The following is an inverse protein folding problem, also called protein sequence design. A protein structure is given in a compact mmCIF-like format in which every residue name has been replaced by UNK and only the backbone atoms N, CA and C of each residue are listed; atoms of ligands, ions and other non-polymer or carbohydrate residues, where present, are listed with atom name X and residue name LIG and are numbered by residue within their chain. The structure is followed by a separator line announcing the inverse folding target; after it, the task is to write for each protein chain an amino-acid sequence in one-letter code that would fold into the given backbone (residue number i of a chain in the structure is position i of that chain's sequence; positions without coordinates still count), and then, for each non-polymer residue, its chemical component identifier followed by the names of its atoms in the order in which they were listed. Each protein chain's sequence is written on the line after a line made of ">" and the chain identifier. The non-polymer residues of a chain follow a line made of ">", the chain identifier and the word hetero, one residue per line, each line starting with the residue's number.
data_IF_331991341925
#
_entry.id   IF_331991341925
#
_cell.length_a   1.000
_cell.length_b   1.000
_cell.length_c   1.000
_cell.angle_alpha   90.00
_cell.angle_beta   90.00
_cell.angle_gamma   90.00
#
_symmetry.space_group_name_H-M   'P 1'
#
loop_
_entity.id
_entity.type
_entity.pdbx_description
1 polymer ?
#
# COMPACT_ATOMS: atom_id res chain seq x y z
N UNK A 1 -10.87 18.71 15.07
CA UNK A 1 -10.22 18.88 13.61
C UNK A 1 -10.20 17.78 12.42
N UNK A 2 -10.66 18.97 11.68
CA UNK A 2 -11.29 18.48 10.01
C UNK A 2 -9.84 18.42 9.41
N UNK A 3 -9.31 16.91 9.37
CA UNK A 3 -7.92 16.80 8.57
C UNK A 3 -8.80 17.16 7.13
N UNK A 4 -8.35 17.76 6.50
CA UNK A 4 -8.34 17.93 4.85
C UNK A 4 -8.63 16.81 4.18
N UNK A 5 -10.27 16.64 3.41
CA UNK A 5 -10.85 16.11 2.15
C UNK A 5 -9.74 15.90 1.22
N UNK A 6 -10.00 14.60 1.13
CA UNK A 6 -8.12 14.13 -0.14
C UNK A 6 -8.94 14.74 -1.40
N UNK A 7 -8.04 15.39 -1.81
CA UNK A 7 -7.94 15.88 -2.85
C UNK A 7 -8.05 14.95 -4.02
N UNK A 8 -9.01 14.70 -5.09
CA UNK A 8 -9.27 13.81 -5.96
C UNK A 8 -7.62 13.34 -6.37
N UNK A 9 -7.30 11.99 -6.12
CA UNK A 9 -5.90 11.96 -6.55
C UNK A 9 -6.31 10.93 -7.55
N UNK A 10 -5.81 11.90 -8.72
CA UNK A 10 -6.03 11.24 -9.98
C UNK A 10 -5.16 10.14 -9.85
N UNK A 11 -5.39 8.95 -9.97
CA UNK A 11 -4.28 7.18 -9.40
C UNK A 11 -3.55 7.46 -11.50
N UNK A 12 -4.43 7.95 -12.11
CA UNK A 12 -3.51 7.93 -13.40
C UNK A 12 -2.36 8.81 -13.61
N UNK A 13 -2.59 10.21 -13.29
CA UNK A 13 -1.68 11.20 -13.11
C UNK A 13 -0.44 10.51 -12.33
N UNK A 14 -0.90 9.96 -11.26
CA UNK A 14 0.32 9.80 -10.24
C UNK A 14 0.71 7.97 -10.81
N UNK A 15 0.36 7.15 -11.38
CA UNK A 15 1.16 6.49 -11.78
C UNK A 15 2.05 6.94 -13.12
N UNK A 16 2.06 7.55 -13.70
CA UNK A 16 2.56 7.58 -14.79
C UNK A 16 3.66 8.59 -14.59
N UNK A 17 3.80 9.60 -13.31
CA UNK A 17 4.50 10.61 -12.76
C UNK A 17 5.95 8.93 -12.14
N UNK A 18 4.82 7.99 -11.23
CA UNK A 18 5.73 7.32 -10.92
C UNK A 18 6.20 6.41 -11.95
N UNK A 19 5.99 6.04 -13.02
CA UNK A 19 6.90 5.41 -14.32
C UNK A 19 7.72 5.92 -14.67
N UNK A 20 7.37 7.59 -14.69
CA UNK A 20 8.74 8.23 -15.56
C UNK A 20 9.78 8.96 -14.22
N UNK A 21 9.18 8.06 -13.31
CA UNK A 21 10.25 8.57 -12.04
C UNK A 21 11.45 7.19 -11.66
N UNK A 22 11.15 5.87 -12.70
CA UNK A 22 11.81 4.96 -12.71
C UNK A 22 13.27 4.79 -13.91
N UNK A 23 14.20 3.98 -13.02
CA UNK A 23 15.51 3.73 -13.87
C UNK A 23 14.84 3.58 -15.33
N UNK A 24 16.34 3.73 -16.80
CA UNK A 24 15.44 2.91 -18.12
C UNK A 24 15.75 1.55 -17.84
N UNK A 25 16.77 0.63 -17.34
CA UNK A 25 17.17 -0.37 -17.13
C UNK A 25 16.02 -1.32 -16.36
N UNK A 26 15.22 -0.76 -16.14
CA UNK A 26 13.94 -1.81 -14.91
C UNK A 26 12.94 -2.55 -16.08
N UNK A 27 13.01 -3.65 -14.84
CA UNK A 27 12.57 -4.71 -15.99
C UNK A 27 10.81 -4.47 -15.88
N UNK A 28 9.64 -5.15 -16.77
CA UNK A 28 8.54 -5.07 -16.57
C UNK A 28 8.06 -5.80 -14.69
N UNK A 29 8.32 -6.73 -14.93
CA UNK A 29 8.56 -7.13 -13.30
C UNK A 29 8.76 -6.34 -11.95
N UNK A 30 9.65 -5.24 -12.29
CA UNK A 30 9.88 -4.22 -10.82
C UNK A 30 8.96 -3.37 -11.35
N UNK A 31 8.51 -2.95 -12.55
CA UNK A 31 7.09 -2.06 -12.47
C UNK A 31 5.78 -2.38 -12.15
N UNK A 32 5.74 -3.67 -12.00
CA UNK A 32 4.58 -4.36 -11.24
C UNK A 32 4.78 -4.73 -10.07
N UNK A 33 5.94 -4.71 -9.47
CA UNK A 33 6.16 -5.11 -7.99
C UNK A 33 5.99 -3.70 -7.39
N UNK A 34 6.47 -2.24 -7.82
CA UNK A 34 6.23 -0.74 -7.72
C UNK A 34 4.87 -0.46 -7.65
N UNK A 35 4.26 -0.77 -8.35
CA UNK A 35 2.67 -0.53 -8.85
C UNK A 35 1.70 -1.49 -7.46
N UNK A 36 2.37 -2.68 -7.30
CA UNK A 36 1.27 -3.44 -5.99
C UNK A 36 2.25 -3.06 -5.30
N UNK A 37 3.15 -2.16 -4.60
CA UNK A 37 3.67 -1.78 -3.22
C UNK A 37 2.82 -0.91 -3.43
N UNK A 38 2.69 0.14 -4.15
CA UNK A 38 1.91 1.43 -3.79
C UNK A 38 0.73 1.20 -3.46
N UNK A 39 -0.37 0.07 -4.26
CA UNK A 39 -1.73 -0.27 -3.93
C UNK A 39 -1.91 -0.98 -2.33
N UNK A 40 -0.54 -1.76 -2.28
CA UNK A 40 -0.69 -2.30 -0.64
C UNK A 40 -0.76 -1.01 0.02
N UNK A 41 0.15 -0.17 0.01
CA UNK A 41 0.27 1.78 0.89
C UNK A 41 -1.17 1.71 0.85
N UNK A 42 -2.02 2.36 0.11
CA UNK A 42 -2.96 3.09 -0.13
C UNK A 42 -3.93 2.26 0.70
N UNK A 43 -4.10 1.00 0.16
CA UNK A 43 -4.64 0.03 1.24
C UNK A 43 -4.57 0.31 2.69
N UNK A 44 -3.37 0.30 2.91
CA UNK A 44 -2.85 0.47 4.79
C UNK A 44 -3.24 1.51 5.43
N UNK A 45 -3.08 3.02 4.54
CA UNK A 45 -3.47 4.20 4.90
C UNK A 45 -5.07 3.95 5.17
N UNK A 46 -5.86 3.69 4.34
CA UNK A 46 -7.55 3.56 4.18
C UNK A 46 -8.00 2.67 5.65
N UNK A 47 -7.18 1.28 5.63
CA UNK A 47 -7.63 0.53 6.65
C UNK A 47 -7.16 1.26 8.44
N UNK A 48 -6.43 1.88 8.03
CA UNK A 48 -5.61 2.89 9.47
C UNK A 48 -6.89 3.96 9.57
N UNK A 49 -7.27 4.53 8.86
CA UNK A 49 -8.54 5.57 8.69
C UNK A 49 -9.52 4.79 9.25
N UNK A 50 -10.28 3.48 8.74
CA UNK A 50 -11.20 2.72 9.10
C UNK A 50 -10.84 2.34 10.51
N UNK A 51 -10.30 2.35 11.05
CA UNK A 51 -10.00 1.82 12.41
C UNK A 51 -9.76 0.23 12.37
N UNK A 52 -9.57 -0.31 10.83
CA UNK A 52 -9.21 -1.84 10.72
C UNK A 52 -7.91 -2.36 10.84
N UNK A 53 -7.16 -1.74 11.78
CA UNK A 53 -6.06 -2.27 12.56
C UNK A 53 -6.39 -3.83 13.58
N UNK A 54 -4.82 -4.12 13.74
CA UNK A 54 -5.55 -5.03 15.09
C UNK A 54 -3.85 -4.83 16.29
N UNK A 55 -4.08 -4.91 17.28
CA UNK A 55 -2.79 -4.87 18.54
C UNK A 55 -1.83 -6.13 17.82
N UNK A 56 -0.98 -5.85 18.47
CA UNK A 56 0.61 -6.92 17.79
C UNK A 56 0.22 -7.89 18.88
N UNK A 57 -0.22 -8.26 19.54
CA UNK A 57 -0.49 -9.62 20.30
C UNK A 57 -1.33 -10.39 19.65
N UNK A 58 -2.82 -9.53 18.82
CA UNK A 58 -3.31 -10.28 17.48
C UNK A 58 -2.65 -10.92 16.76
N UNK A 59 -1.81 -10.03 16.31
CA UNK A 59 -0.70 -10.34 14.98
C UNK A 59 -0.07 -11.49 15.44
N UNK A 60 0.32 -11.59 16.51
CA UNK A 60 1.46 -12.78 16.94
C UNK A 60 0.46 -14.12 16.69
N UNK A 61 -0.33 -14.10 17.75
CA UNK A 61 -1.59 -15.00 17.75
C UNK A 61 -1.72 -15.71 16.36
N UNK A 62 -2.53 -14.84 15.14
CA UNK A 62 -2.38 -15.01 13.77
C UNK A 62 -1.56 -16.08 13.36
N UNK A 63 -0.38 -15.46 13.52
CA UNK A 63 1.14 -15.46 12.47
C UNK A 63 1.06 -17.17 13.10
N UNK A 64 1.38 -17.64 14.37
CA UNK A 64 1.62 -18.74 15.35
C UNK A 64 1.05 -19.69 14.59
N UNK A 65 -1.08 -19.41 14.57
CA UNK A 65 -1.50 -20.99 13.96
C UNK A 65 -1.47 -20.72 12.22
N UNK A 66 -0.64 -19.44 11.54
CA UNK A 66 -0.52 -19.99 9.94
C UNK A 66 0.46 -20.56 9.58
N UNK A 67 1.71 -20.73 10.45
CA UNK A 67 3.45 -20.75 10.18
C UNK A 67 3.49 -22.16 10.73
N UNK A 68 3.29 -21.88 12.23
CA UNK A 68 3.36 -23.10 12.80
C UNK A 68 1.80 -24.41 13.18
N UNK A 69 1.31 -24.82 12.10
CA UNK A 69 0.12 -25.69 11.57
C UNK A 69 1.09 -26.75 10.97
#
# INVERSE_FOLDING_TARGET
>A
MKIKMRNEINIKAEVIKLINDLPEDITLEDIQYHLFVKQKLLRAEQQIWEGKTIPHNQVMEKAKKKLFK
#
